data_IF_235756266012
#
_entry.id   IF_235756266012
#
_cell.length_a   1.000
_cell.length_b   1.000
_cell.length_c   1.000
_cell.angle_alpha   90.00
_cell.angle_beta   90.00
_cell.angle_gamma   90.00
#
_symmetry.space_group_name_H-M   'P 1'
#
loop_
_entity.id
_entity.type
_entity.pdbx_description
1 polymer ?
#
# COMPACT_ATOMS: atom_id res chain seq x y z
N UNK A 1 -32.47 -11.86 15.54
CA UNK A 1 -30.82 -12.22 15.10
C UNK A 1 -30.41 -11.71 16.42
N UNK A 2 -29.92 -12.29 17.18
CA UNK A 2 -29.01 -11.75 18.67
C UNK A 2 -27.98 -10.60 19.20
N UNK A 3 -28.11 -9.68 19.07
CA UNK A 3 -27.03 -8.53 18.95
C UNK A 3 -26.27 -8.73 20.85
N UNK A 4 -25.02 -9.16 20.29
CA UNK A 4 -24.20 -9.48 21.25
C UNK A 4 -24.13 -8.50 21.84
N UNK A 5 -24.54 -8.29 23.23
CA UNK A 5 -24.75 -7.29 23.99
C UNK A 5 -22.88 -7.24 24.49
N UNK A 6 -22.25 -5.96 23.43
CA UNK A 6 -20.57 -4.98 23.85
C UNK A 6 -20.31 -5.52 22.52
N UNK A 7 -21.18 -5.61 20.93
CA UNK A 7 -20.17 -5.80 19.89
C UNK A 7 -20.98 -4.43 18.74
N UNK A 8 -19.97 -3.57 18.66
CA UNK A 8 -20.54 -2.85 17.40
C UNK A 8 -20.23 -3.48 15.85
N UNK A 9 -20.60 -3.45 15.04
CA UNK A 9 -20.22 -3.84 13.60
C UNK A 9 -20.03 -2.66 12.61
N UNK A 10 -19.20 -2.58 12.39
CA UNK A 10 -18.66 -0.83 11.72
C UNK A 10 -18.26 -1.47 10.26
N UNK A 11 -17.97 -0.50 9.20
CA UNK A 11 -17.94 -0.80 7.99
C UNK A 11 -16.71 0.04 7.78
N UNK A 12 -15.36 -1.11 7.48
CA UNK A 12 -13.75 -0.40 7.17
C UNK A 12 -13.93 0.92 6.24
N UNK A 13 -13.33 2.02 6.53
CA UNK A 13 -12.91 2.76 5.41
C UNK A 13 -11.46 3.49 5.31
N UNK A 14 -11.45 3.93 4.56
CA UNK A 14 -9.76 4.55 4.49
C UNK A 14 -9.30 5.87 5.43
N UNK A 15 -8.17 5.47 6.29
CA UNK A 15 -7.62 6.46 7.09
C UNK A 15 -6.78 7.50 6.68
N UNK A 16 -6.88 8.28 7.58
CA UNK A 16 -6.81 10.08 7.11
C UNK A 16 -5.37 9.61 7.13
N UNK A 17 -4.53 10.13 6.11
CA UNK A 17 -2.71 10.47 6.34
C UNK A 17 -2.16 10.59 7.52
N UNK A 18 -2.68 11.27 8.39
CA UNK A 18 -1.98 11.79 9.28
C UNK A 18 -2.17 10.41 10.94
N UNK A 19 -2.92 9.55 10.46
CA UNK A 19 -3.09 8.35 11.90
C UNK A 19 -2.51 7.03 11.07
N UNK A 20 -2.02 7.35 9.99
CA UNK A 20 -1.09 6.30 9.25
C UNK A 20 -0.28 5.53 9.70
N UNK A 21 0.26 4.20 10.38
CA UNK A 21 0.86 4.13 11.53
C UNK A 21 1.52 3.91 12.77
N UNK A 22 -0.02 5.22 13.21
CA UNK A 22 0.02 5.11 14.66
C UNK A 22 -0.60 4.53 15.05
N UNK A 23 -1.35 3.51 14.77
CA UNK A 23 -2.48 2.12 15.47
C UNK A 23 -3.56 3.04 15.64
N UNK A 24 -4.40 3.96 14.95
CA UNK A 24 -5.26 4.97 15.44
C UNK A 24 -6.66 4.06 14.79
N UNK A 25 -7.81 4.03 15.76
CA UNK A 25 -9.15 3.87 14.64
C UNK A 25 -10.23 5.10 14.81
N UNK A 26 -10.23 5.49 14.07
CA UNK A 26 -11.57 6.52 13.76
C UNK A 26 -13.44 6.01 14.62
N UNK A 27 -13.64 6.22 15.38
CA UNK A 27 -14.83 5.40 15.51
C UNK A 27 -15.71 6.47 15.93
N UNK A 28 -17.19 6.22 15.30
CA UNK A 28 -18.28 7.08 15.96
C UNK A 28 -18.57 6.94 17.18
N UNK A 29 -18.70 8.34 18.37
CA UNK A 29 -18.77 7.94 19.66
C UNK A 29 -20.48 8.09 19.48
N UNK A 30 -21.67 8.08 19.02
CA UNK A 30 -23.15 8.09 19.06
C UNK A 30 -23.21 6.28 18.89
N UNK A 31 -23.01 5.58 20.14
CA UNK A 31 -22.41 3.94 20.04
C UNK A 31 -22.88 3.77 21.56
N UNK A 32 -23.51 2.51 21.64
CA UNK A 32 -23.62 2.01 22.54
C UNK A 32 -22.39 1.59 23.47
N UNK A 33 -20.87 1.84 22.90
CA UNK A 33 -19.80 1.22 24.16
C UNK A 33 -19.31 2.34 24.47
N UNK A 34 -19.95 3.44 24.52
CA UNK A 34 -19.44 4.24 25.04
C UNK A 34 -17.59 4.90 25.22
N UNK A 35 -17.39 4.85 24.33
CA UNK A 35 -15.53 4.64 23.69
C UNK A 35 -15.48 6.22 24.10
N UNK A 36 -14.30 6.27 24.67
CA UNK A 36 -13.58 8.04 24.68
C UNK A 36 -12.69 8.05 23.85
N UNK A 37 -11.72 8.58 23.34
CA UNK A 37 -10.54 9.01 22.88
C UNK A 37 -9.35 8.47 23.79
N UNK A 38 -8.91 7.61 23.74
CA UNK A 38 -7.61 7.02 23.76
C UNK A 38 -7.56 5.51 24.65
N UNK A 39 -9.25 5.49 24.47
CA UNK A 39 -9.82 3.81 25.12
C UNK A 39 -9.16 3.10 23.85
N UNK A 40 -8.68 1.64 23.96
CA UNK A 40 -8.23 0.39 23.43
C UNK A 40 -9.35 -0.30 22.92
N UNK A 41 -9.93 -0.70 21.33
CA UNK A 41 -10.69 -1.40 20.90
C UNK A 41 -9.79 -3.06 20.10
N UNK A 42 -10.42 -3.98 20.23
CA UNK A 42 -10.51 -5.12 19.42
C UNK A 42 -11.30 -4.99 18.67
N UNK A 43 -10.22 -5.05 17.12
CA UNK A 43 -10.67 -5.35 15.85
C UNK A 43 -11.15 -6.56 15.26
N UNK A 44 -11.97 -7.29 15.39
CA UNK A 44 -12.46 -8.57 14.98
C UNK A 44 -12.78 -8.89 13.59
N UNK A 45 -11.85 -8.99 12.35
CA UNK A 45 -11.97 -9.69 11.15
C UNK A 45 -11.76 -10.78 11.17
N UNK A 46 -11.29 -11.31 10.22
CA UNK A 46 -10.73 -13.33 9.94
C UNK A 46 -9.75 -13.46 11.36
N UNK A 47 -8.65 -12.13 11.57
CA UNK A 47 -8.17 -12.05 12.52
C UNK A 47 -8.54 -10.81 13.26
N UNK A 48 -7.94 -10.93 15.01
CA UNK A 48 -8.09 -10.15 15.41
C UNK A 48 -6.72 -9.12 15.98
N UNK A 49 -7.05 -7.45 15.84
CA UNK A 49 -6.15 -6.92 16.21
C UNK A 49 -6.46 -6.15 17.45
N UNK A 50 -5.37 -4.93 17.31
CA UNK A 50 -6.27 -3.89 18.46
C UNK A 50 -5.46 -2.22 17.81
N UNK A 51 -6.68 -1.29 18.06
CA UNK A 51 -6.52 -0.15 17.90
C UNK A 51 -6.86 0.53 19.08
N UNK A 52 -5.73 2.04 19.08
CA UNK A 52 -6.64 3.01 19.73
C UNK A 52 -7.65 3.99 18.97
N UNK A 53 -8.53 4.60 20.30
CA UNK A 53 -9.84 4.93 19.49
C UNK A 53 -9.20 6.30 19.61
N UNK A 54 -9.66 7.29 18.55
CA UNK A 54 -9.48 8.81 17.91
C UNK A 54 -11.18 8.99 17.43
N UNK A 55 -10.63 10.74 18.15
CA UNK A 55 -12.16 11.10 17.43
C UNK A 55 -12.23 11.01 15.80
N UNK A 56 -13.61 10.53 15.80
CA UNK A 56 -14.29 10.70 14.62
C UNK A 56 -14.37 12.36 13.83
N UNK A 57 -13.87 12.30 12.35
CA UNK A 57 -14.94 13.47 12.24
C UNK A 57 -16.18 13.52 11.93
N UNK A 58 -16.93 14.85 12.04
CA UNK A 58 -18.35 15.44 12.37
C UNK A 58 -19.57 14.06 11.01
N UNK A 59 -18.55 14.17 9.68
CA UNK A 59 -18.88 13.80 8.34
C UNK A 59 -19.27 12.60 8.82
N UNK A 60 -18.62 11.50 8.99
CA UNK A 60 -18.25 10.58 9.60
C UNK A 60 -19.41 9.33 10.77
N UNK A 61 -19.86 10.81 11.48
CA UNK A 61 -20.29 10.17 12.53
C UNK A 61 -22.27 9.36 12.45
N UNK A 62 -22.25 9.82 11.50
CA UNK A 62 -23.59 8.49 10.96
C UNK A 62 -23.15 7.80 10.15
N UNK A 63 -22.40 7.65 9.37
CA UNK A 63 -21.66 6.68 8.22
C UNK A 63 -21.77 5.16 8.59
N UNK A 64 -21.71 4.95 10.09
CA UNK A 64 -21.22 3.44 10.71
C UNK A 64 -20.15 3.20 10.09
N UNK A 65 -19.12 3.86 9.92
CA UNK A 65 -17.87 3.20 9.58
C UNK A 65 -16.38 3.58 10.19
N UNK A 66 -15.64 2.98 10.76
CA UNK A 66 -14.55 2.89 11.22
C UNK A 66 -13.47 3.14 10.23
N UNK A 67 -12.27 4.01 10.49
CA UNK A 67 -11.48 4.42 9.82
C UNK A 67 -9.66 3.91 10.84
N UNK A 68 -9.71 2.73 9.47
CA UNK A 68 -8.46 2.53 9.97
C UNK A 68 -6.97 2.43 8.77
N UNK A 69 -5.86 2.69 9.22
CA UNK A 69 -4.52 2.21 8.28
C UNK A 69 -4.63 1.02 7.65
N UNK A 70 -3.88 1.07 6.88
CA UNK A 70 -3.54 -0.52 6.00
C UNK A 70 -2.85 -1.32 6.48
N UNK A 71 -2.62 -1.24 7.98
CA UNK A 71 -1.59 -1.95 8.79
C UNK A 71 -2.02 -2.83 9.36
N UNK A 72 -3.49 -1.69 10.32
CA UNK A 72 -4.28 -2.55 10.60
C UNK A 72 -5.36 -3.30 10.20
N UNK A 73 -5.58 -3.17 9.04
CA UNK A 73 -6.75 -3.80 8.17
C UNK A 73 -5.64 -5.25 7.72
N UNK A 74 -4.63 -5.28 7.37
CA UNK A 74 -3.21 -6.06 7.37
C UNK A 74 -3.77 -7.49 7.60
N UNK A 75 -3.58 -6.91 9.53
CA UNK A 75 -3.17 -7.63 11.02
C UNK A 75 -4.65 -8.12 11.16
N UNK A 76 -5.95 -7.54 10.57
CA UNK A 76 -7.31 -8.32 10.81
C UNK A 76 -7.57 -8.90 9.71
N UNK A 77 -6.97 -9.01 8.74
CA UNK A 77 -7.46 -9.38 7.35
C UNK A 77 -8.62 -8.84 6.80
N UNK A 78 -8.80 -7.81 7.09
CA UNK A 78 -9.63 -7.13 6.34
C UNK A 78 -9.39 -5.98 5.31
N UNK A 79 -10.18 -6.06 4.44
CA UNK A 79 -10.41 -4.23 3.19
C UNK A 79 -10.99 -3.40 3.54
N UNK A 80 -10.74 -2.61 2.46
CA UNK A 80 -11.71 -1.48 2.72
C UNK A 80 -13.21 -1.85 2.04
N UNK A 81 -14.00 -1.74 3.03
CA UNK A 81 -15.56 -1.66 2.70
C UNK A 81 -16.24 -2.58 3.13
N UNK A 82 -15.19 -3.84 3.95
CA UNK A 82 -16.00 -5.16 4.63
C UNK A 82 -16.34 -4.24 6.14
N UNK A 83 -16.91 -5.35 6.85
CA UNK A 83 -17.55 -5.06 8.14
C UNK A 83 -16.72 -6.03 9.08
N UNK A 84 -16.49 -5.16 10.19
CA UNK A 84 -15.74 -5.63 11.30
C UNK A 84 -16.47 -5.67 12.87
N UNK A 85 -16.43 -6.71 13.60
CA UNK A 85 -16.81 -6.07 14.95
C UNK A 85 -15.66 -5.49 15.74
N UNK A 86 -16.28 -4.85 16.65
CA UNK A 86 -15.57 -4.05 17.49
C UNK A 86 -15.97 -3.73 18.56
N UNK A 87 -15.05 -4.40 19.72
CA UNK A 87 -15.28 -4.70 21.27
C UNK A 87 -14.48 -3.45 21.99
N UNK A 88 -14.61 -3.28 23.12
CA UNK A 88 -13.99 -2.34 24.18
C UNK A 88 -13.08 -2.78 24.97
N UNK A 89 -11.78 -2.79 24.78
CA UNK A 89 -11.04 -4.59 25.79
C UNK A 89 -10.49 -3.24 26.86
N UNK A 90 -10.29 -3.82 27.63
CA UNK A 90 -9.53 -2.93 29.44
C UNK A 90 -8.08 -4.15 28.68
N UNK A 91 -7.06 -3.32 28.80
CA UNK A 91 -5.84 -3.54 28.27
C UNK A 91 -4.66 -4.17 29.48
N UNK A 92 -3.92 -4.81 29.31
CA UNK A 92 -2.84 -5.22 30.34
C UNK A 92 -1.62 -4.35 30.31
N UNK A 93 -0.61 -3.84 31.08
CA UNK A 93 0.36 -3.39 30.55
C UNK A 93 1.76 -4.86 30.25
N UNK A 94 2.15 -4.32 29.09
CA UNK A 94 3.08 -5.12 28.38
C UNK A 94 4.27 -5.06 29.09
N UNK A 95 4.80 -6.46 29.91
CA UNK A 95 6.31 -6.34 30.96
C UNK A 95 7.03 -6.47 29.75
N UNK A 96 7.17 -7.29 28.25
CA UNK A 96 7.91 -7.54 27.78
C UNK A 96 7.59 -7.99 26.02
N UNK A 97 8.03 -6.80 25.39
CA UNK A 97 7.62 -6.73 23.77
C UNK A 97 9.18 -7.77 23.15
N UNK A 98 8.87 -8.77 22.01
CA UNK A 98 9.54 -8.69 21.02
C UNK A 98 9.23 -8.98 19.67
N UNK A 99 10.24 -8.16 18.89
CA UNK A 99 9.91 -7.56 17.82
C UNK A 99 11.18 -8.36 16.93
N UNK A 100 10.38 -8.54 15.66
CA UNK A 100 11.61 -8.74 14.44
C UNK A 100 11.55 -8.01 13.63
N UNK A 101 12.15 -7.94 12.40
CA UNK A 101 12.15 -6.79 11.38
C UNK A 101 11.39 -7.68 9.94
N UNK A 102 10.95 -7.11 9.54
CA UNK A 102 10.68 -8.11 8.50
C UNK A 102 10.70 -7.54 7.00
N UNK A 103 11.81 -8.27 6.71
CA UNK A 103 12.42 -8.49 5.48
C UNK A 103 12.61 -9.85 4.39
N UNK A 104 13.32 -9.54 3.37
CA UNK A 104 13.59 -10.34 2.12
C UNK A 104 14.93 -11.39 3.36
N UNK A 105 15.51 -12.43 3.35
CA UNK A 105 16.23 -13.23 3.85
C UNK A 105 17.81 -13.39 4.01
N UNK A 106 18.18 -12.45 2.87
CA UNK A 106 19.49 -12.07 2.69
C UNK A 106 20.17 -10.94 3.35
N UNK A 107 19.12 -9.77 4.18
CA UNK A 107 19.73 -8.74 4.40
C UNK A 107 19.36 -8.63 6.14
N UNK A 108 21.21 -8.61 6.91
CA UNK A 108 20.93 -9.09 8.14
C UNK A 108 21.17 -7.40 8.85
N UNK A 109 19.86 -6.65 9.30
CA UNK A 109 20.01 -5.63 9.96
C UNK A 109 20.65 -5.65 11.15
N UNK A 110 21.45 -5.18 11.34
CA UNK A 110 22.80 -4.62 12.98
C UNK A 110 21.93 -3.28 13.09
N UNK A 111 20.89 -2.98 14.29
CA UNK A 111 20.93 -2.55 15.08
C UNK A 111 22.01 -1.53 16.05
N UNK A 112 22.17 -0.84 15.86
CA UNK A 112 23.15 -0.09 17.21
C UNK A 112 22.34 0.11 18.43
N UNK A 113 23.03 -0.19 19.49
CA UNK A 113 22.49 0.29 20.73
C UNK A 113 21.54 1.41 21.56
N UNK A 114 20.92 1.07 21.62
CA UNK A 114 19.54 2.28 21.93
C UNK A 114 18.52 2.44 21.16
N UNK A 115 18.45 1.34 20.17
CA UNK A 115 17.08 1.49 18.84
C UNK A 115 16.35 1.00 20.01
N UNK A 116 16.42 0.17 21.47
CA UNK A 116 15.01 -0.51 21.63
C UNK A 116 14.35 1.00 22.80
N UNK A 117 15.27 1.90 23.16
CA UNK A 117 14.50 3.08 23.53
C UNK A 117 14.13 4.02 22.85
N UNK A 118 14.74 3.98 21.32
CA UNK A 118 13.69 4.42 20.35
C UNK A 118 12.35 4.11 19.68
N UNK A 119 12.81 2.73 20.04
CA UNK A 119 11.51 1.64 19.72
C UNK A 119 10.16 2.11 21.18
N UNK A 120 10.83 1.86 22.44
CA UNK A 120 9.82 2.33 23.37
C UNK A 120 9.31 4.02 23.31
N UNK A 121 9.67 4.95 22.87
CA UNK A 121 9.01 6.41 22.69
C UNK A 121 8.56 6.01 21.43
N UNK A 122 8.20 5.56 20.14
CA UNK A 122 8.12 5.44 19.01
C UNK A 122 6.71 4.27 19.62
N UNK A 123 6.32 3.86 20.23
CA UNK A 123 5.59 2.89 20.79
C UNK A 123 4.46 3.05 22.07
N UNK A 124 4.96 4.03 22.37
CA UNK A 124 4.09 4.14 23.83
C UNK A 124 3.26 4.35 23.61
N UNK A 125 2.13 3.99 24.98
CA UNK A 125 0.90 3.55 24.69
C UNK A 125 0.16 2.78 23.65
N UNK A 126 0.76 2.20 22.78
CA UNK A 126 0.32 1.92 21.94
C UNK A 126 0.27 0.25 21.99
N UNK A 127 -1.52 -0.40 21.50
CA UNK A 127 -1.54 -1.50 21.88
C UNK A 127 -1.45 -2.35 20.22
N UNK A 128 -0.64 -3.72 21.24
CA UNK A 128 -0.24 -4.56 20.71
C UNK A 128 -0.60 -5.67 20.29
N UNK A 129 -0.52 -6.53 19.43
CA UNK A 129 -0.62 -8.37 20.14
C UNK A 129 0.22 -8.87 18.93
N UNK A 130 0.42 -10.27 19.50
CA UNK A 130 1.26 -11.07 19.12
C UNK A 130 0.98 -11.87 17.74
N UNK A 131 1.67 -12.02 16.76
CA UNK A 131 1.65 -11.80 15.34
C UNK A 131 1.33 -10.17 14.28
N UNK A 132 1.18 -9.30 15.09
CA UNK A 132 0.59 -7.92 14.33
C UNK A 132 2.03 -7.65 13.83
N UNK A 133 1.59 -6.89 12.53
CA UNK A 133 2.99 -5.81 11.89
C UNK A 133 2.69 -4.47 12.23
N UNK A 134 3.99 -4.26 12.32
CA UNK A 134 3.99 -2.47 12.96
C UNK A 134 5.24 -1.60 12.97
N UNK A 135 4.95 -0.61 12.34
CA UNK A 135 6.27 0.24 12.03
C UNK A 135 5.99 1.09 13.69
N UNK A 136 7.41 1.76 13.80
CA UNK A 136 8.37 2.26 14.55
C UNK A 136 8.39 3.79 14.16
N UNK A 137 7.00 4.61 14.56
CA UNK A 137 7.26 5.99 14.16
C UNK A 137 8.49 6.34 14.22
N UNK A 138 9.26 7.17 13.11
CA UNK A 138 10.69 7.96 12.98
C UNK A 138 11.51 6.86 12.95
N UNK A 139 11.36 5.45 12.90
CA UNK A 139 12.31 4.62 12.32
C UNK A 139 12.57 4.47 10.54
N UNK A 140 12.85 5.65 10.50
CA UNK A 140 13.19 5.48 8.72
C UNK A 140 14.31 4.56 8.26
N UNK A 141 14.61 3.98 7.57
CA UNK A 141 15.75 3.11 7.19
C UNK A 141 15.94 3.46 5.77
N UNK A 142 17.02 4.32 4.83
CA UNK A 142 16.74 4.47 3.42
C UNK A 142 15.67 5.12 3.00
N UNK A 143 14.77 6.42 3.42
CA UNK A 143 13.55 6.67 3.14
C UNK A 143 12.45 5.83 2.99
N UNK A 144 12.74 4.58 3.40
CA UNK A 144 11.12 3.40 3.89
C UNK A 144 11.33 3.16 5.29
N UNK A 145 9.49 3.17 5.57
CA UNK A 145 9.62 3.15 7.32
C UNK A 145 9.61 1.20 7.17
N UNK A 146 10.58 0.55 7.92
CA UNK A 146 10.83 -1.36 8.36
C UNK A 146 9.21 -1.56 8.79
N UNK A 147 8.61 -2.52 8.70
CA UNK A 147 8.00 -3.27 9.40
C UNK A 147 8.90 -4.13 10.21
N UNK A 148 8.26 -3.92 11.30
CA UNK A 148 8.17 -4.98 12.47
C UNK A 148 7.32 -6.23 12.49
N UNK A 149 7.65 -7.29 12.59
CA UNK A 149 6.24 -8.65 13.13
C UNK A 149 6.60 -8.29 14.45
N UNK A 150 5.44 -8.15 15.64
CA UNK A 150 5.57 -9.00 16.99
C UNK A 150 5.50 -10.47 17.03
N UNK A 151 6.64 -11.19 17.74
CA UNK A 151 6.75 -12.33 17.75
C UNK A 151 6.35 -12.62 18.84
N UNK A 152 6.43 -12.11 20.10
CA UNK A 152 5.52 -12.22 21.42
C UNK A 152 5.37 -11.31 22.22
N UNK A 153 4.32 -11.27 22.96
CA UNK A 153 3.67 -10.55 24.55
C UNK A 153 3.86 -10.98 25.51
N UNK A 154 4.39 -10.29 26.12
CA UNK A 154 4.02 -11.01 28.25
C UNK A 154 3.62 -9.67 28.95
N UNK A 155 2.00 -9.69 29.09
CA UNK A 155 1.52 -11.24 29.34
C UNK A 155 0.84 -11.16 27.77
N UNK A 156 0.32 -12.94 27.44
CA UNK A 156 0.04 -12.81 26.06
C UNK A 156 -1.90 -12.18 25.84
N UNK A 157 -2.09 -11.75 24.77
CA UNK A 157 -3.22 -11.11 24.12
C UNK A 157 -3.18 -9.50 23.52
N UNK A 158 -3.87 -8.88 24.08
CA UNK A 158 -3.81 -7.68 23.35
C UNK A 158 -3.37 -6.46 24.97
N UNK A 159 -2.34 -5.95 24.61
CA UNK A 159 -1.63 -5.40 25.97
C UNK A 159 -1.30 -3.97 25.44
N UNK A 160 -0.59 -2.99 26.49
CA UNK A 160 -0.61 -1.85 26.14
C UNK A 160 1.35 -1.58 26.19
N UNK A 161 2.05 -0.84 25.73
CA UNK A 161 3.11 -0.72 25.61
C UNK A 161 3.45 0.35 26.80
N UNK A 162 4.22 0.49 27.19
CA UNK A 162 4.70 1.89 28.79
C UNK A 162 5.96 2.19 28.55
N UNK A 163 6.45 3.10 29.21
CA UNK A 163 7.44 3.47 29.56
C UNK A 163 8.44 2.31 30.01
N UNK A 164 7.85 1.63 31.20
CA UNK A 164 8.16 0.45 31.63
C UNK A 164 8.60 -0.81 30.86
N UNK A 165 7.83 -0.86 29.66
CA UNK A 165 8.35 -2.36 29.17
C UNK A 165 9.57 -2.63 28.44
N UNK A 166 9.95 -3.53 28.62
CA UNK A 166 11.55 -4.17 27.88
C UNK A 166 11.13 -4.50 26.64
N UNK A 167 11.74 -3.86 25.45
CA UNK A 167 11.43 -3.99 24.58
C UNK A 167 12.81 -4.87 23.72
N UNK A 168 12.58 -5.86 23.01
CA UNK A 168 13.85 -6.83 22.43
C UNK A 168 13.44 -7.04 21.39
N UNK A 169 14.36 -6.25 20.20
CA UNK A 169 14.82 -6.34 19.16
C UNK A 169 15.52 -7.81 18.16
N UNK A 170 14.86 -8.62 17.81
CA UNK A 170 15.73 -9.56 16.57
C UNK A 170 16.19 -9.17 16.19
N UNK A 171 17.73 -9.37 15.87
CA UNK A 171 18.69 -9.47 14.71
C UNK A 171 18.09 -10.84 13.48
N UNK A 172 17.79 -11.27 13.69
CA UNK A 172 17.34 -12.66 12.90
C UNK A 172 16.01 -12.21 11.98
N UNK A 173 15.45 -11.60 11.14
CA UNK A 173 13.87 -11.01 10.32
C UNK A 173 13.34 -12.57 10.31
N UNK A 174 11.79 -12.11 10.03
CA UNK A 174 11.03 -13.44 10.18
C UNK A 174 10.68 -13.43 8.42
N UNK A 175 10.81 -14.33 8.15
CA UNK A 175 10.76 -14.63 6.76
C UNK A 175 9.33 -13.90 6.06
N UNK A 176 8.61 -13.64 5.00
CA UNK A 176 7.85 -12.75 4.17
C UNK A 176 7.56 -13.90 3.83
N UNK A 177 6.51 -15.09 4.74
CA UNK A 177 6.12 -16.50 4.31
C UNK A 177 4.85 -16.31 3.18
N UNK A 178 4.18 -14.67 2.97
CA UNK A 178 3.28 -14.70 1.43
C UNK A 178 4.44 -14.12 0.80
N UNK A 179 4.45 -15.61 -0.33
CA UNK A 179 4.62 -15.22 -1.90
C UNK A 179 4.33 -14.19 -2.75
N UNK A 180 3.55 -13.34 -2.19
CA UNK A 180 3.40 -12.25 -3.01
C UNK A 180 4.52 -11.11 -2.68
N UNK A 181 5.35 -10.62 -3.40
CA UNK A 181 6.01 -9.56 -3.55
C UNK A 181 5.64 -8.47 -3.63
N UNK A 182 4.31 -8.04 -2.78
CA UNK A 182 3.69 -6.85 -3.39
C UNK A 182 4.45 -6.07 -1.80
N UNK A 183 5.04 -5.12 -1.88
CA UNK A 183 5.32 -4.08 -1.24
C UNK A 183 3.81 -3.14 -0.97
N UNK A 184 4.26 -2.68 0.46
CA UNK A 184 3.07 -3.19 1.41
C UNK A 184 2.60 -1.45 1.06
N UNK A 185 1.98 -1.17 0.27
CA UNK A 185 1.37 -0.54 -0.57
C UNK A 185 -0.23 -0.34 -0.83
N UNK A 186 -0.55 0.82 0.25
CA UNK A 186 -1.99 0.49 0.97
C UNK A 186 -2.58 1.94 -0.36
N UNK A 187 -4.30 1.94 -0.39
CA UNK A 187 -4.34 2.76 -0.48
C UNK A 187 -4.07 4.58 -0.22
N UNK A 188 -3.50 4.68 0.99
CA UNK A 188 -3.18 5.83 1.77
C UNK A 188 -1.55 6.08 1.25
N UNK A 189 -0.92 5.50 0.75
CA UNK A 189 0.61 5.55 0.01
C UNK A 189 0.37 6.40 -1.39
N UNK A 190 -0.82 6.56 -2.00
CA UNK A 190 -1.41 6.80 -3.21
C UNK A 190 -1.66 8.65 -3.04
N UNK A 191 -1.16 9.41 -3.71
CA UNK A 191 -1.79 10.71 -3.10
C UNK A 191 -2.37 11.32 -4.60
N UNK A 192 -3.26 11.93 -4.57
CA UNK A 192 -3.67 13.39 -5.26
C UNK A 192 -4.43 12.62 -6.55
N UNK A 193 -5.32 11.31 -6.17
CA UNK A 193 -6.01 10.28 -7.20
C UNK A 193 -7.04 10.00 -6.83
N UNK A 194 -7.92 11.04 -6.08
CA UNK A 194 -8.64 10.73 -5.31
C UNK A 194 -10.10 9.81 -5.75
N UNK A 195 -10.15 10.65 -7.07
CA UNK A 195 -11.37 10.46 -8.20
C UNK A 195 -10.75 8.96 -9.14
N UNK A 196 -10.14 8.94 -9.44
CA UNK A 196 -9.27 7.99 -10.26
C UNK A 196 -8.75 7.09 -9.52
N UNK A 197 -8.67 7.01 -8.09
CA UNK A 197 -8.74 5.57 -7.23
C UNK A 197 -10.07 5.04 -6.50
N UNK A 198 -10.77 5.89 -6.80
CA UNK A 198 -12.47 5.44 -6.70
C UNK A 198 -12.92 5.05 -7.81
N UNK A 199 -12.94 5.21 -9.17
CA UNK A 199 -12.66 4.64 -10.12
C UNK A 199 -12.54 3.24 -10.78
N UNK A 200 -11.04 2.84 -10.24
CA UNK A 200 -10.29 2.16 -9.96
C UNK A 200 -10.67 0.82 -9.32
N UNK A 201 -11.39 1.45 -8.27
CA UNK A 201 -12.31 0.67 -7.05
C UNK A 201 -13.35 -0.22 -7.87
N UNK A 202 -13.97 0.78 -8.22
CA UNK A 202 -15.04 0.19 -8.78
C UNK A 202 -15.53 -0.77 -10.17
N UNK A 203 -14.02 -0.52 -11.12
CA UNK A 203 -13.93 -1.24 -11.98
C UNK A 203 -13.04 -2.18 -11.99
N UNK A 204 -12.15 -2.54 -10.81
CA UNK A 204 -10.84 -3.69 -10.42
C UNK A 204 -11.83 -4.31 -9.08
N UNK A 205 -11.58 -3.42 -7.81
CA UNK A 205 -12.55 -4.20 -6.95
C UNK A 205 -13.23 -4.73 -6.88
N UNK A 206 -14.80 -4.07 -7.03
CA UNK A 206 -16.00 -4.56 -7.02
C UNK A 206 -16.27 -5.78 -8.13
N UNK A 207 -15.88 -5.95 -8.68
CA UNK A 207 -15.60 -7.67 -9.72
C UNK A 207 -14.97 -8.46 -8.78
N UNK A 208 -14.00 -8.31 -8.30
CA UNK A 208 -13.66 -9.62 -7.84
C UNK A 208 -14.25 -9.74 -6.74
N UNK A 209 -14.60 -9.17 -5.55
CA UNK A 209 -14.98 -9.08 -4.37
C UNK A 209 -16.35 -9.68 -4.20
N UNK A 210 -17.17 -8.88 -5.32
CA UNK A 210 -18.28 -8.70 -5.50
C UNK A 210 -19.54 -9.56 -6.42
N UNK A 211 -18.60 -10.52 -7.20
CA UNK A 211 -19.16 -10.99 -8.31
C UNK A 211 -20.72 -11.37 -8.37
N UNK A 212 -20.98 -11.80 -7.87
CA UNK A 212 -22.70 -11.95 -7.14
C UNK A 212 -23.37 -10.76 -7.74
N UNK A 213 -23.52 -9.43 -7.20
CA UNK A 213 -23.86 -7.75 -7.91
C UNK A 213 -23.78 -8.05 -9.35
N UNK A 214 -23.15 -8.44 -10.05
CA UNK A 214 -22.42 -8.05 -11.52
C UNK A 214 -23.90 -9.28 -12.17
N UNK A 215 -23.80 -10.27 -11.38
CA UNK A 215 -24.36 -11.69 -12.04
C UNK A 215 -25.78 -11.35 -11.69
N UNK A 216 -26.42 -10.50 -10.78
CA UNK A 216 -27.35 -10.49 -10.32
C UNK A 216 -28.16 -9.39 -11.35
N UNK A 217 -27.39 -7.90 -11.87
CA UNK A 217 -27.68 -7.26 -12.64
C UNK A 217 -27.55 -7.67 -14.08
N UNK A 218 -27.43 -8.89 -14.29
CA UNK A 218 -27.01 -9.52 -15.68
C UNK A 218 -25.66 -8.20 -16.65
N UNK A 219 -24.42 -7.98 -15.95
CA UNK A 219 -24.18 -7.01 -16.82
C UNK A 219 -22.41 -8.27 -16.71
N UNK A 220 -21.56 -8.08 -17.58
CA UNK A 220 -20.54 -8.02 -17.53
C UNK A 220 -19.57 -7.39 -16.72
N UNK A 221 -18.82 -8.13 -16.23
CA UNK A 221 -17.76 -7.12 -15.53
C UNK A 221 -16.63 -6.48 -16.32
N UNK A 222 -15.68 -5.14 -16.46
CA UNK A 222 -15.35 -4.98 -17.16
C UNK A 222 -13.76 -5.95 -17.17
N UNK A 223 -13.49 -6.54 -18.37
CA UNK A 223 -12.24 -7.23 -18.66
C UNK A 223 -10.89 -6.35 -18.07
N UNK A 224 -10.60 -5.49 -18.82
CA UNK A 224 -9.20 -4.58 -19.57
C UNK A 224 -9.56 -3.33 -18.76
N UNK A 225 -8.31 -2.72 -17.96
CA UNK A 225 -8.32 -1.53 -17.89
C UNK A 225 -7.26 -0.88 -18.50
N UNK A 226 -7.07 0.40 -19.10
CA UNK A 226 -6.27 0.87 -19.88
C UNK A 226 -5.68 2.04 -18.58
N UNK A 227 -4.95 2.01 -18.04
CA UNK A 227 -4.31 3.37 -17.24
C UNK A 227 -3.32 4.29 -18.51
N UNK A 228 -3.43 5.15 -18.56
CA UNK A 228 -2.66 6.32 -19.46
C UNK A 228 -2.01 7.48 -18.53
N UNK A 229 -1.30 7.94 -19.27
CA UNK A 229 -0.60 9.34 -18.79
C UNK A 229 0.59 9.23 -18.51
N UNK A 230 1.06 10.96 -18.53
CA UNK A 230 2.54 10.68 -18.02
C UNK A 230 3.25 10.29 -17.48
N UNK A 231 4.50 9.82 -17.79
CA UNK A 231 5.58 9.09 -16.69
C UNK A 231 5.40 9.45 -15.03
N UNK A 232 6.05 8.62 -14.51
CA UNK A 232 6.03 8.93 -12.61
C UNK A 232 5.03 9.44 -11.84
N UNK A 233 3.55 9.25 -12.71
CA UNK A 233 2.26 10.25 -12.19
C UNK A 233 2.03 8.67 -11.39
N UNK A 234 2.35 7.21 -11.24
CA UNK A 234 2.34 6.29 -10.22
C UNK A 234 1.20 5.00 -10.76
N UNK A 235 0.89 4.98 -12.16
CA UNK A 235 -0.23 3.81 -12.73
C UNK A 235 0.38 2.68 -11.51
N UNK A 236 1.62 2.02 -12.19
CA UNK A 236 2.53 1.08 -11.31
C UNK A 236 1.63 0.85 -9.83
N UNK A 237 2.35 1.81 -9.18
CA UNK A 237 1.57 2.16 -7.76
C UNK A 237 0.13 1.68 -7.68
N UNK A 238 -0.52 2.33 -8.60
CA UNK A 238 -1.88 2.34 -8.17
C UNK A 238 -2.61 0.16 -8.35
N UNK A 239 -1.92 0.05 -9.60
CA UNK A 239 -2.25 -1.37 -9.56
C UNK A 239 -1.89 -2.12 -8.38
N UNK A 240 -0.45 -2.20 -8.02
CA UNK A 240 -0.11 -2.63 -6.75
C UNK A 240 -0.85 -2.50 -5.71
N UNK A 241 -1.60 -1.15 -5.38
CA UNK A 241 -2.02 -1.04 -3.94
C UNK A 241 -3.36 -1.68 -4.27
N UNK A 242 -4.36 -1.76 -5.57
CA UNK A 242 -5.47 -2.38 -6.16
C UNK A 242 -5.59 -4.00 -5.51
N UNK A 243 -4.36 -4.43 -5.98
CA UNK A 243 -3.83 -6.07 -5.79
C UNK A 243 -3.55 -6.61 -4.06
N UNK A 244 -3.15 -5.47 -3.66
CA UNK A 244 -2.53 -5.83 -1.67
C UNK A 244 -4.11 -5.85 -1.73
N UNK A 245 -5.33 -4.67 -1.94
CA UNK A 245 -6.36 -4.21 -1.44
C UNK A 245 -7.64 -5.89 -1.46
N UNK A 246 -7.47 -6.17 -2.55
CA UNK A 246 -8.23 -7.18 -3.22
C UNK A 246 -7.72 -8.43 -2.79
N UNK A 247 -6.67 -8.51 -2.13
CA UNK A 247 -5.99 -9.92 -1.61
C UNK A 247 -6.42 -11.16 -3.16
N UNK A 248 -6.10 -10.28 -4.23
CA UNK A 248 -5.97 -11.18 -5.61
C UNK A 248 -4.62 -11.25 -6.17
N UNK A 249 -4.35 -12.68 -6.56
CA UNK A 249 -2.79 -13.07 -7.00
C UNK A 249 -2.28 -12.10 -8.26
N UNK A 250 -1.33 -11.23 -8.17
CA UNK A 250 -0.97 -10.52 -8.57
C UNK A 250 0.60 -10.77 -9.40
N UNK A 251 0.03 -10.98 -11.00
CA UNK A 251 1.24 -10.81 -12.11
C UNK A 251 1.54 -9.73 -12.50
N UNK A 252 3.10 -9.07 -12.39
CA UNK A 252 3.00 -8.39 -13.38
C UNK A 252 4.04 -8.30 -14.30
N UNK A 253 4.07 -8.23 -15.59
CA UNK A 253 4.81 -8.08 -16.68
C UNK A 253 5.25 -6.74 -17.27
N UNK A 254 6.44 -6.48 -17.59
CA UNK A 254 7.04 -5.24 -18.40
C UNK A 254 6.90 -5.87 -19.24
N UNK A 255 6.55 -4.59 -20.23
CA UNK A 255 6.21 -5.12 -22.13
C UNK A 255 7.71 -5.48 -22.63
N UNK A 256 9.04 -4.83 -22.45
CA UNK A 256 10.37 -5.26 -22.51
C UNK A 256 10.51 -6.40 -22.55
N UNK A 257 10.15 -7.08 -21.22
CA UNK A 257 10.46 -7.82 -20.73
C UNK A 257 10.01 -9.50 -21.86
N UNK A 258 8.95 -9.21 -22.46
CA UNK A 258 8.24 -10.24 -23.03
C UNK A 258 8.91 -10.24 -24.41
N UNK A 259 9.63 -8.97 -24.73
CA UNK A 259 9.86 -9.06 -26.41
C UNK A 259 11.70 -9.61 -26.31
N UNK A 260 11.42 -11.08 -26.62
CA UNK A 260 12.07 -12.09 -27.16
C UNK A 260 13.28 -11.76 -28.57
N UNK A 261 13.81 -12.28 -28.49
CA UNK A 261 14.82 -12.40 -29.87
C UNK A 261 14.33 -14.08 -30.37
N UNK A 262 14.29 -14.84 -29.89
CA UNK A 262 13.79 -16.44 -30.08
C UNK A 262 12.59 -16.43 -30.71
N UNK A 263 12.30 -17.01 -31.69
CA UNK A 263 10.90 -17.19 -32.22
C UNK A 263 9.76 -18.43 -30.94
N UNK A 264 8.52 -17.75 -30.96
CA UNK A 264 7.52 -18.37 -30.23
C UNK A 264 7.67 -18.26 -28.75
N UNK A 265 8.72 -17.85 -28.37
CA UNK A 265 9.24 -17.56 -26.90
C UNK A 265 8.52 -16.64 -26.20
N UNK A 266 8.26 -15.27 -26.45
CA UNK A 266 7.35 -14.24 -26.06
C UNK A 266 5.73 -14.93 -26.13
N UNK A 267 5.37 -15.21 -27.06
CA UNK A 267 4.10 -15.70 -27.44
C UNK A 267 3.52 -17.17 -26.55
N UNK A 268 4.36 -18.25 -25.90
CA UNK A 268 4.32 -18.68 -24.90
C UNK A 268 4.42 -18.27 -23.96
N UNK A 269 5.19 -17.48 -23.46
CA UNK A 269 5.16 -16.47 -22.00
C UNK A 269 4.10 -16.35 -21.85
N UNK A 270 3.55 -15.25 -22.75
CA UNK A 270 2.23 -14.80 -22.47
C UNK A 270 1.04 -15.87 -22.33
N UNK A 271 1.31 -16.36 -22.86
CA UNK A 271 0.33 -17.63 -22.26
C UNK A 271 0.65 -18.37 -21.27
N UNK A 272 1.73 -18.60 -20.96
CA UNK A 272 1.93 -19.32 -19.46
C UNK A 272 1.09 -18.45 -18.55
N UNK A 273 1.36 -17.04 -18.61
CA UNK A 273 0.98 -15.87 -17.47
C UNK A 273 0.02 -16.16 -17.20
N UNK A 274 -1.15 -16.21 -18.71
CA UNK A 274 -2.67 -15.71 -18.93
C UNK A 274 -3.19 -17.18 -17.90
N UNK A 275 -2.66 -18.20 -18.04
CA UNK A 275 -3.19 -19.71 -17.57
C UNK A 275 -2.41 -19.86 -15.96
N UNK A 276 -1.68 -19.05 -15.32
CA UNK A 276 -1.26 -19.16 -14.40
C UNK A 276 -2.40 -17.88 -13.70
N UNK A 277 -2.44 -16.78 -14.03
CA UNK A 277 -3.74 -16.06 -13.27
C UNK A 277 -4.98 -17.10 -13.24
N UNK A 278 -5.39 -17.47 -14.39
CA UNK A 278 -6.51 -18.19 -14.61
C UNK A 278 -6.88 -19.21 -13.06
N UNK A 279 -5.89 -19.98 -13.04
CA UNK A 279 -5.30 -20.96 -12.39
C UNK A 279 -5.33 -20.40 -10.68
N UNK A 280 -5.15 -19.34 -10.42
CA UNK A 280 -4.94 -18.71 -9.05
C UNK A 280 -5.74 -17.89 -8.87
N UNK A 281 -7.34 -17.48 -9.92
CA UNK A 281 -8.30 -16.81 -9.48
C UNK A 281 -8.55 -16.31 -7.84
N UNK A 282 -9.10 -15.69 -7.19
CA UNK A 282 -9.30 -13.99 -8.33
C UNK A 282 -7.83 -13.40 -8.46
N UNK A 283 -7.55 -13.20 -9.72
CA UNK A 283 -6.04 -12.58 -10.23
C UNK A 283 -6.03 -11.26 -10.83
N UNK A 284 -5.15 -10.98 -10.83
CA UNK A 284 -4.79 -9.06 -11.60
C UNK A 284 -3.51 -9.93 -12.57
N UNK A 285 -3.33 -9.60 -13.79
CA UNK A 285 -2.50 -9.09 -14.45
C UNK A 285 -2.38 -7.86 -14.77
N UNK A 286 -0.98 -7.42 -14.22
CA UNK A 286 -0.54 -6.09 -14.81
C UNK A 286 0.70 -5.90 -15.98
N UNK A 287 0.25 -5.30 -16.98
CA UNK A 287 1.34 -4.87 -18.17
C UNK A 287 1.68 -3.82 -18.50
N UNK A 288 3.24 -3.71 -17.63
CA UNK A 288 3.47 -2.22 -17.68
C UNK A 288 4.17 -1.90 -19.10
N UNK A 289 4.06 -0.66 -19.40
CA UNK A 289 4.79 -0.12 -20.71
C UNK A 289 4.05 -0.98 -22.36
N UNK A 290 2.80 -1.32 -21.88
CA UNK A 290 2.05 -2.08 -22.58
C UNK A 290 2.42 -1.63 -24.67
N UNK A 291 2.45 -0.63 -24.54
CA UNK A 291 2.62 0.24 -25.89
C UNK A 291 3.90 -0.32 -26.79
N UNK A 292 4.88 -0.72 -25.93
CA UNK A 292 6.05 -1.50 -26.33
C UNK A 292 5.88 -3.34 -27.06
N UNK A 293 4.72 -3.70 -26.10
CA UNK A 293 4.70 -5.50 -27.00
C UNK A 293 2.96 -5.11 -28.41
N UNK A 294 2.56 -4.03 -27.54
CA UNK A 294 1.18 -3.67 -28.49
C UNK A 294 1.67 -2.15 -29.12
N UNK A 295 2.49 -1.83 -29.96
CA UNK A 295 2.48 -1.40 -30.78
C UNK A 295 1.40 -0.72 -31.95
N UNK A 296 0.57 0.05 -32.67
CA UNK A 296 -0.07 0.08 -33.81
C UNK A 296 1.01 -0.50 -34.87
N UNK A 297 0.20 -1.57 -35.58
CA UNK A 297 0.38 -2.17 -36.81
C UNK A 297 1.29 -1.36 -37.85
N UNK A 298 0.94 -0.40 -38.57
CA UNK A 298 1.08 0.18 -39.04
C UNK A 298 3.02 0.75 -38.70
N UNK A 299 2.83 1.08 -37.09
CA UNK A 299 4.58 1.43 -37.02
C UNK A 299 5.65 0.57 -36.84
N UNK A 300 4.81 -0.89 -37.21
CA UNK A 300 5.81 -2.11 -36.76
C UNK A 300 6.05 -2.35 -37.79
N UNK A 301 7.65 -2.51 -38.26
CA UNK A 301 8.28 -3.46 -38.80
C UNK A 301 8.77 -4.60 -39.12
N UNK A 302 8.48 -5.27 -37.81
CA UNK A 302 8.96 -6.75 -36.99
C UNK A 302 8.09 -7.72 -37.56
N UNK A 303 7.61 -8.95 -37.84
CA UNK A 303 6.70 -9.92 -38.11
C UNK A 303 6.66 -10.50 -36.38
N UNK A 304 7.70 -10.46 -35.49
CA UNK A 304 7.60 -10.92 -33.90
C UNK A 304 6.61 -10.31 -33.27
N UNK A 305 6.98 -8.41 -33.41
CA UNK A 305 6.07 -7.57 -32.60
C UNK A 305 4.16 -7.75 -32.92
N UNK A 306 4.16 -8.38 -34.29
CA UNK A 306 2.94 -8.18 -35.02
C UNK A 306 2.49 -9.34 -34.13
N UNK A 307 2.85 -10.70 -34.27
CA UNK A 307 2.51 -11.98 -34.19
C UNK A 307 2.24 -11.73 -32.37
N UNK A 308 2.91 -10.80 -31.67
CA UNK A 308 2.62 -10.65 -29.93
C UNK A 308 1.54 -9.93 -29.83
N UNK A 309 1.34 -9.16 -30.73
CA UNK A 309 -0.20 -8.51 -30.47
C UNK A 309 -1.46 -8.83 -31.03
N UNK A 310 -1.30 -10.19 -31.85
CA UNK A 310 -2.18 -11.33 -32.24
C UNK A 310 -2.63 -12.18 -31.22
N UNK A 311 -1.35 -12.25 -30.26
CA UNK A 311 -1.51 -13.46 -29.34
C UNK A 311 -2.02 -12.51 -28.32
N UNK A 312 -2.01 -11.34 -27.89
CA UNK A 312 -2.52 -11.02 -26.42
C UNK A 312 -3.85 -10.69 -27.01
N UNK A 313 -4.40 -10.49 -28.23
CA UNK A 313 -5.15 -10.14 -28.52
C UNK A 313 -6.71 -11.23 -28.25
N UNK A 314 -5.83 -12.36 -28.88
CA UNK A 314 -6.12 -13.83 -29.24
C UNK A 314 -6.56 -14.13 -27.44
N UNK A 315 -5.55 -13.85 -26.29
CA UNK A 315 -5.65 -13.92 -25.18
C UNK A 315 -6.79 -13.47 -24.40
N UNK A 316 -6.79 -11.80 -24.39
CA UNK A 316 -8.16 -11.11 -24.22
C UNK A 316 -9.21 -11.58 -24.69
N UNK A 317 -9.21 -12.01 -25.70
CA UNK A 317 -10.74 -12.64 -26.28
C UNK A 317 -11.29 -13.90 -26.07
N UNK A 318 -10.13 -14.90 -25.88
CA UNK A 318 -10.23 -16.03 -25.00
C UNK A 318 -10.49 -15.78 -23.14
N UNK A 319 -10.34 -15.11 -22.69
CA UNK A 319 -10.74 -14.79 -21.04
C UNK A 319 -12.03 -14.84 -20.76
N UNK A 320 -13.09 -15.97 -20.39
CA UNK A 320 -14.57 -15.67 -20.28
C UNK A 320 -14.53 -15.05 -19.48
N UNK A 321 -15.40 -14.05 -18.66
CA UNK A 321 -15.79 -13.18 -17.93
C UNK A 321 -16.39 -14.22 -16.42
N UNK A 322 -15.91 -15.39 -16.47
CA UNK A 322 -16.31 -16.10 -15.62
C UNK A 322 -14.75 -16.64 -14.47
N UNK A 323 -13.89 -16.37 -15.35
CA UNK A 323 -12.52 -16.59 -14.59
C UNK A 323 -11.92 -16.13 -13.88
N UNK A 324 -12.52 -14.98 -13.16
CA UNK A 324 -12.28 -13.94 -12.28
C UNK A 324 -11.08 -13.06 -12.11
N UNK A 325 -10.69 -12.84 -13.35
CA UNK A 325 -9.48 -11.79 -13.41
C UNK A 325 -9.67 -10.73 -14.17
N UNK A 326 -8.47 -9.73 -14.02
CA UNK A 326 -8.77 -8.92 -15.03
C UNK A 326 -7.26 -8.59 -15.22
N UNK A 327 -7.06 -7.71 -16.27
CA UNK A 327 -5.78 -7.21 -16.65
C UNK A 327 -6.08 -5.81 -17.09
N UNK A 328 -4.97 -5.63 -16.27
CA UNK A 328 -4.71 -3.74 -16.16
C UNK A 328 -3.38 -3.74 -16.84
N UNK A 329 -3.69 -3.06 -17.63
CA UNK A 329 -2.69 -2.24 -18.95
C UNK A 329 -2.13 -0.94 -18.49
N UNK A 330 -0.59 -0.36 -18.45
CA UNK A 330 0.01 0.67 -18.08
C UNK A 330 0.48 1.40 -19.36
N UNK A 331 0.40 2.74 -19.90
CA UNK A 331 0.89 3.13 -20.46
C UNK A 331 1.53 4.80 -20.32
N UNK A 332 2.24 4.96 -21.18
CA UNK A 332 2.93 6.34 -21.23
C UNK A 332 2.08 7.16 -22.74
N UNK A 333 1.77 6.66 -23.68
CA UNK A 333 1.69 7.20 -24.94
C UNK A 333 0.08 5.92 -25.39
N UNK A 334 -1.36 6.56 -24.95
CA UNK A 334 -2.47 5.87 -25.42
C UNK A 334 -2.49 5.85 -26.77
N UNK A 335 -1.99 6.87 -27.85
CA UNK A 335 -2.27 6.89 -28.92
C UNK A 335 -1.23 6.44 -29.68
N UNK A 336 -0.06 5.35 -29.35
CA UNK A 336 0.88 4.55 -29.78
C UNK A 336 0.51 3.14 -29.52
N UNK A 337 -0.91 2.50 -28.58
CA UNK A 337 -1.39 1.50 -28.92
C UNK A 337 -2.05 0.75 -29.71
N UNK A 338 -2.15 -0.29 -30.39
CA UNK A 338 -3.14 -0.77 -31.60
C UNK A 338 -4.73 -0.33 -31.39
N UNK A 339 -5.42 0.19 -31.87
CA UNK A 339 -6.91 0.36 -31.59
C UNK A 339 -7.29 -1.32 -30.80
N UNK A 340 -7.34 -1.78 -31.77
CA UNK A 340 -8.12 -3.41 -31.51
C UNK A 340 -8.22 -3.77 -30.01
N UNK A 341 -6.77 -3.33 -29.11
CA UNK A 341 -6.76 -3.99 -27.86
C UNK A 341 -7.74 -2.38 -27.13
N UNK A 342 -8.34 -1.48 -27.47
CA UNK A 342 -9.36 -0.63 -27.14
C UNK A 342 -10.52 -0.72 -27.32
N UNK A 343 -11.31 -1.86 -28.15
CA UNK A 343 -12.46 -2.18 -28.34
C UNK A 343 -13.04 -3.01 -27.04
N UNK A 344 -14.40 -2.83 -26.91
CA UNK A 344 -15.53 -3.39 -25.83
C UNK A 344 -14.80 -4.85 -25.56
N UNK A 345 -14.44 -5.62 -24.61
CA UNK A 345 -14.61 -7.12 -24.31
C UNK A 345 -12.70 -7.36 -24.32
N UNK A 346 -11.91 -5.95 -24.77
CA UNK A 346 -10.54 -6.27 -24.29
C UNK A 346 -9.91 -4.86 -23.11
N UNK A 347 -9.71 -4.10 -23.50
CA UNK A 347 -9.59 -2.98 -22.46
C UNK A 347 -10.75 -2.13 -22.59
N UNK A 348 -11.82 -2.53 -22.11
CA UNK A 348 -13.10 -1.16 -22.22
C UNK A 348 -13.23 -0.47 -21.45
N UNK A 349 -11.92 -0.52 -20.53
CA UNK A 349 -11.85 1.20 -19.52
C UNK A 349 -10.92 1.97 -20.06
N UNK A 350 -10.83 2.89 -20.23
CA UNK A 350 -9.58 3.93 -19.72
C UNK A 350 -9.26 5.04 -19.03
N UNK A 351 -8.29 5.36 -18.24
CA UNK A 351 -8.38 6.13 -17.30
C UNK A 351 -7.25 7.06 -17.19
N UNK A 352 -7.28 7.82 -17.14
CA UNK A 352 -6.02 8.95 -17.17
C UNK A 352 -5.61 9.26 -15.52
N UNK A 353 -4.57 8.74 -15.82
CA UNK A 353 -3.41 9.27 -14.63
C UNK A 353 -3.14 10.54 -14.38
N UNK A 354 -3.41 11.54 -14.65
CA UNK A 354 -2.80 12.92 -15.37
C UNK A 354 -1.83 13.72 -14.15
N UNK A 355 -1.31 15.12 -14.18
CA UNK A 355 -0.66 15.58 -12.92
C UNK A 355 -1.57 15.61 -11.86
N UNK A 356 -1.21 15.88 -10.93
CA UNK A 356 -1.87 16.25 -10.00
C UNK A 356 -1.77 17.77 -9.44
N UNK A 357 -3.07 18.24 -8.98
CA UNK A 357 -3.18 19.56 -8.70
C UNK A 357 -2.26 19.80 -7.05
N UNK A 358 -2.29 21.24 -7.20
CA UNK A 358 -2.30 21.68 -5.43
C UNK A 358 -2.14 20.66 -4.14
N UNK A 359 -3.62 19.98 -4.08
CA UNK A 359 -3.95 19.32 -3.31
C UNK A 359 -3.62 18.30 -3.34
N UNK A 360 -3.61 17.62 -4.39
CA UNK A 360 -2.78 16.57 -4.68
C UNK A 360 -1.65 16.16 -4.57
N UNK A 361 -0.66 17.29 -4.40
CA UNK A 361 0.76 17.66 -4.48
C UNK A 361 0.75 17.58 -3.02
N UNK A 362 0.06 18.47 -1.75
CA UNK A 362 0.34 18.29 -0.78
C UNK A 362 0.10 16.40 -0.18
N UNK A 363 -0.86 16.02 -0.75
CA UNK A 363 -0.85 14.87 0.17
C UNK A 363 0.52 13.51 -0.73
N UNK A 364 0.90 13.87 -1.77
CA UNK A 364 2.48 13.22 -2.12
C UNK A 364 3.32 13.43 -0.86
N UNK A 365 3.22 14.81 -0.80
CA UNK A 365 4.92 14.96 -0.40
C UNK A 365 4.47 15.00 1.33
N UNK A 366 3.33 14.97 1.71
CA UNK A 366 2.63 14.66 3.15
C UNK A 366 3.35 12.35 3.47
N UNK A 367 2.46 11.98 1.91
CA UNK A 367 2.86 10.61 2.18
C UNK A 367 4.80 10.31 2.42
N UNK A 368 5.21 11.23 1.47
CA UNK A 368 6.70 10.71 1.34
C UNK A 368 7.78 11.53 2.25
N UNK A 369 6.86 12.56 3.02
CA UNK A 369 7.45 13.04 4.48
C UNK A 369 7.51 12.28 5.85
N UNK A 370 6.16 11.34 5.92
CA UNK A 370 5.36 11.08 7.00
C UNK A 370 6.29 10.03 8.28
N UNK A 371 7.95 10.18 7.24
CA UNK A 371 8.71 9.25 8.60
C UNK A 371 10.04 10.37 8.80
N UNK A 372 10.12 11.08 8.03
CA UNK A 372 11.07 12.23 7.88
C UNK A 372 11.23 13.11 9.04
N UNK A 373 12.02 13.50 9.76
CA UNK A 373 12.26 14.34 10.86
C UNK A 373 12.65 15.49 10.07
N UNK A 374 11.45 16.44 9.74
CA UNK A 374 11.64 17.68 9.06
C UNK A 374 11.67 18.87 10.12
N UNK A 375 12.53 19.65 9.86
CA UNK A 375 12.92 20.90 10.91
C UNK A 375 11.32 21.72 10.63
N UNK A 376 11.51 22.57 11.76
CA UNK A 376 10.19 23.51 12.27
C UNK A 376 10.08 24.52 10.99
N UNK A 377 11.09 25.21 10.23
CA UNK A 377 11.11 25.71 9.33
C UNK A 377 10.39 25.42 8.12
N UNK A 378 10.02 24.55 7.91
CA UNK A 378 9.32 23.64 6.51
C UNK A 378 8.07 24.45 6.00
N UNK A 379 7.86 25.02 5.31
CA UNK A 379 7.13 25.70 4.82
C UNK A 379 6.15 25.03 3.75
N UNK A 380 5.14 23.76 3.88
CA UNK A 380 4.66 23.58 2.04
C UNK A 380 3.66 24.13 2.01
N UNK A 381 3.33 25.32 1.71
CA UNK A 381 2.67 26.30 0.95
C UNK A 381 3.63 26.50 -0.19
N UNK A 382 5.27 27.26 0.54
CA UNK A 382 6.12 27.34 -0.31
C UNK A 382 6.45 25.99 -1.46
N UNK A 383 6.34 25.26 -0.70
CA UNK A 383 6.81 24.35 -1.99
C UNK A 383 5.69 23.86 -2.61
N UNK A 384 4.64 23.79 -2.64
CA UNK A 384 3.23 24.09 -3.36
C UNK A 384 3.37 24.88 -4.55
N UNK A 385 3.66 25.80 -4.30
CA UNK A 385 4.03 27.28 -5.00
C UNK A 385 5.22 27.04 -5.97
N UNK A 386 5.98 26.43 -6.01
CA UNK A 386 7.24 26.24 -6.46
C UNK A 386 7.49 24.65 -6.83
N UNK A 387 6.61 23.94 -7.04
CA UNK A 387 6.44 22.42 -7.50
C UNK A 387 5.41 22.38 -8.51
N UNK A 388 4.95 23.31 -9.23
CA UNK A 388 4.56 23.22 -10.12
C UNK A 388 4.35 22.53 -11.61
N UNK A 389 3.43 21.44 -12.17
CA UNK A 389 3.82 20.12 -13.13
C UNK A 389 4.34 19.44 -12.28
N UNK A 390 4.74 18.79 -11.12
CA UNK A 390 5.43 18.05 -10.70
C UNK A 390 4.97 16.95 -10.27
N UNK A 391 5.03 15.76 -10.96
CA UNK A 391 4.56 14.51 -10.63
C UNK A 391 4.98 13.68 -9.40
N UNK A 392 4.44 12.65 -8.76
CA UNK A 392 4.88 11.84 -7.79
C UNK A 392 6.14 11.55 -7.40
N UNK A 393 6.94 11.16 -8.81
CA UNK A 393 8.29 10.46 -9.02
C UNK A 393 8.86 11.68 -8.96
N UNK A 394 8.42 12.94 -9.19
CA UNK A 394 9.33 14.37 -8.95
C UNK A 394 9.65 14.55 -7.65
N UNK A 395 8.44 14.67 -6.96
CA UNK A 395 8.34 15.17 -5.57
C UNK A 395 9.23 14.26 -4.43
N UNK A 396 8.87 12.22 -5.10
CA UNK A 396 9.62 11.75 -4.24
C UNK A 396 11.33 12.01 -4.46
N UNK A 397 11.75 12.02 -5.66
CA UNK A 397 12.98 12.77 -6.20
C UNK A 397 13.44 13.97 -5.32
N UNK A 398 12.75 14.96 -5.06
CA UNK A 398 12.88 16.12 -4.12
C UNK A 398 12.88 16.07 -2.52
N UNK A 399 12.09 14.88 -2.35
CA UNK A 399 12.38 14.65 -1.07
C UNK A 399 13.49 13.91 -0.62
N UNK A 400 13.28 13.03 -1.56
CA UNK A 400 15.01 12.25 -1.35
C UNK A 400 16.58 12.98 -1.90
N UNK A 401 16.37 14.16 -2.95
CA UNK A 401 17.50 14.88 -2.47
C UNK A 401 17.30 16.24 -1.21
N UNK A 402 16.80 15.93 -0.92
CA UNK A 402 16.64 17.13 0.60
C UNK A 402 17.29 16.22 2.06
N UNK A 403 16.61 14.83 1.52
CA UNK A 403 17.22 13.90 2.82
C UNK A 403 18.83 13.70 2.68
N UNK A 404 19.39 13.74 1.27
CA UNK A 404 20.87 13.18 0.79
C UNK A 404 21.38 14.68 1.36
N UNK A 405 20.67 15.52 1.15
CA UNK A 405 21.91 17.18 1.69
C UNK A 405 21.70 16.87 3.02
N UNK A 406 20.57 16.57 3.84
CA UNK A 406 20.67 16.62 5.38
C UNK A 406 21.73 15.61 5.43
N UNK A 407 21.98 14.51 5.02
CA UNK A 407 23.04 13.56 5.48
C UNK A 407 24.38 13.78 5.10
N UNK A 408 24.71 14.89 4.00
CA UNK A 408 25.73 15.66 3.62
C UNK A 408 26.35 16.71 4.45
N UNK A 409 25.65 16.99 5.90
CA UNK A 409 25.80 17.96 6.45
C UNK A 409 26.39 17.41 7.96
N UNK A 410 25.49 16.01 8.35
CA UNK A 410 25.71 15.04 9.20
C UNK A 410 26.94 14.38 9.27
N UNK A 411 27.21 14.10 7.89
CA UNK A 411 28.61 12.90 7.49
C UNK A 411 29.92 13.13 8.33
N UNK A 412 29.96 14.58 7.97
CA UNK A 412 31.34 15.00 8.68
C UNK A 412 31.38 14.81 10.43
N UNK A 413 30.12 14.31 10.95
CA UNK A 413 29.90 14.24 12.43
C UNK A 413 30.12 12.75 12.62
N UNK A 414 30.08 12.04 11.17
CA UNK A 414 29.77 10.15 11.55
C UNK A 414 31.27 9.63 11.32
N UNK A 415 31.76 9.07 12.13
CA UNK A 415 32.54 8.32 11.58
C UNK A 415 32.39 7.21 10.67
N UNK A 416 32.53 6.66 9.27
CA UNK A 416 32.54 5.56 8.84
C UNK A 416 33.16 4.30 8.73
N UNK A 417 34.43 4.73 9.95
CA UNK A 417 35.09 3.56 9.92
C UNK A 417 34.67 2.49 10.97
N UNK A 418 33.80 3.24 11.74
CA UNK A 418 32.91 2.90 12.97
C UNK A 418 31.52 1.72 12.42
N UNK A 419 31.14 0.45 12.75
CA UNK A 419 29.50 0.25 12.49
C UNK A 419 28.62 0.65 13.32
N UNK A 420 28.82 1.76 14.01
CA UNK A 420 27.98 1.97 14.89
C UNK A 420 27.55 3.45 14.61
N UNK A 421 26.06 4.03 14.70
CA UNK A 421 26.22 5.59 14.57
C UNK A 421 26.01 6.29 16.21
N UNK A 422 26.44 6.87 16.61
CA UNK A 422 26.37 7.45 17.78
C UNK A 422 24.67 7.77 18.07
N UNK A 423 23.79 7.87 18.77
CA UNK A 423 22.69 8.12 18.91
C UNK A 423 22.24 9.20 18.82
N UNK A 424 23.29 10.23 19.60
CA UNK A 424 23.18 12.10 20.18
C UNK A 424 23.27 12.70 17.96
N UNK A 425 23.52 12.09 17.31
CA UNK A 425 23.73 12.41 15.77
C UNK A 425 22.55 12.33 14.90
N UNK A 426 21.99 10.47 15.62
CA UNK A 426 20.60 10.52 15.07
C UNK A 426 19.49 11.56 15.45
N UNK A 427 19.62 11.65 16.64
CA UNK A 427 18.45 12.48 17.62
C UNK A 427 19.02 13.84 16.96
N UNK A 428 19.53 14.63 16.19
CA UNK A 428 20.06 16.13 16.05
C UNK A 428 19.45 16.00 14.16
N UNK A 429 19.47 15.31 13.86
CA UNK A 429 19.31 14.78 12.45
C UNK A 429 17.92 15.14 11.85
N UNK A 430 17.93 16.43 11.38
CA UNK A 430 16.54 17.14 10.53
C UNK A 430 16.90 17.60 9.15
N UNK A 431 16.05 17.23 8.22
CA UNK A 431 15.90 17.41 6.78
C UNK A 431 15.07 18.90 6.89
N UNK A 432 15.98 19.72 6.09
CA UNK A 432 15.48 21.01 6.22
C UNK A 432 15.41 20.99 4.44
N UNK A 433 14.37 21.26 4.02
CA UNK A 433 13.84 21.23 2.43
C UNK A 433 13.52 22.85 1.61
#
# INVERSE_FOLDING_TARGET
MSDEEGELTLRVAKAIPSDVGHGRARVPFDNDLNLKPGDVIEIKGEKSTAAIVWRCRPEDANLGVIRIDGIIRKNAAVSLGDRVNISKVEVSECEKLVLSPVMAKQQKVRFGPGIEGFARRGLNKRPVVAGDRIFIPGMTLFAEALPFQIVSTKPKGIVQVLPSTEIVIKEDPVDEEDESTIQTISYEDIGGLGDQLQKVREMIELPLKHPILFRRLGIDPPRGVLLHGPPGTGKTLIAKAVAAETQAHFTSINGPEIISKYYGESEKQLREIFDEAASNAPAIIFIDELDSIAPKREDVSGEVERRVVAQLLTLLDGMQGRDNVVVIGATNRRDAIDPALRRPGRFDRELEIGVPDKNGRSEIIDIHTRGMPISDDFEMDWLLENSYGFVGADISALVRESAMKALRRYLPEIDLDEDEIPAEVLEKMEVKM
#
